data_IF_555085190162
#
_entry.id   IF_555085190162
#
_cell.length_a   1.000
_cell.length_b   1.000
_cell.length_c   1.000
_cell.angle_alpha   90.00
_cell.angle_beta   90.00
_cell.angle_gamma   90.00
#
_symmetry.space_group_name_H-M   'P 1'
#
loop_
_entity.id
_entity.type
_entity.pdbx_description
1 polymer ?
#
# COMPACT_ATOMS: atom_id res chain seq x y z
N UNK A 1 -13.52 14.12 0.04
CA UNK A 1 -13.86 13.17 -0.78
C UNK A 1 -14.97 12.69 -0.81
N UNK A 2 -15.47 13.20 -1.63
CA UNK A 2 -16.87 12.12 -2.35
C UNK A 2 -16.65 10.72 -2.02
N UNK A 3 -17.01 10.00 -1.45
CA UNK A 3 -16.90 8.75 -1.19
C UNK A 3 -18.49 8.53 -2.07
N UNK A 4 -18.35 7.40 -3.00
CA UNK A 4 -18.92 6.66 -3.75
C UNK A 4 -19.61 7.13 -4.79
N UNK A 5 -18.88 8.01 -5.82
CA UNK A 5 -18.94 8.65 -7.65
C UNK A 5 -18.15 6.89 -8.06
N UNK A 6 -18.77 6.09 -9.02
CA UNK A 6 -18.03 5.36 -9.84
C UNK A 6 -17.24 6.03 -10.48
N UNK A 7 -15.93 5.52 -10.85
CA UNK A 7 -14.70 6.42 -11.99
C UNK A 7 -15.42 6.51 -12.90
N UNK A 8 -15.13 7.46 -13.84
CA UNK A 8 -15.24 7.97 -15.36
C UNK A 8 -14.72 6.62 -15.95
N UNK A 9 -15.69 5.93 -16.77
CA UNK A 9 -14.90 5.47 -17.85
C UNK A 9 -14.02 5.39 -18.38
N UNK A 10 -13.97 6.72 -19.18
CA UNK A 10 -12.83 7.46 -20.14
C UNK A 10 -12.38 8.59 -19.31
N UNK A 11 -10.81 8.99 -19.24
CA UNK A 11 -10.57 9.99 -18.61
C UNK A 11 -9.52 10.90 -19.88
N UNK A 12 -9.02 11.65 -19.72
CA UNK A 12 -7.61 12.41 -20.19
C UNK A 12 -6.66 12.28 -19.09
N UNK A 13 -5.38 12.54 -19.40
CA UNK A 13 -4.17 12.74 -18.71
C UNK A 13 -2.98 13.57 -19.30
N UNK A 14 -2.56 14.80 -18.54
CA UNK A 14 -1.51 15.26 -18.95
C UNK A 14 -0.02 14.38 -18.72
N UNK A 15 -0.30 13.41 -18.23
CA UNK A 15 0.84 12.45 -18.35
C UNK A 15 0.84 11.24 -19.36
N UNK A 16 -0.06 11.66 -19.96
CA UNK A 16 -0.43 10.83 -21.87
C UNK A 16 -1.61 11.52 -22.41
N UNK A 17 -0.55 12.68 -22.76
CA UNK A 17 -2.08 13.65 -23.56
C UNK A 17 -2.58 13.16 -24.78
N UNK A 18 -1.65 12.05 -25.71
CA UNK A 18 -1.57 11.91 -27.04
C UNK A 18 -2.88 10.96 -27.18
N UNK A 19 -3.74 10.00 -26.18
CA UNK A 19 -4.37 9.56 -25.69
C UNK A 19 -5.68 9.38 -24.91
N UNK A 20 -6.73 9.05 -24.87
CA UNK A 20 -7.82 8.71 -23.37
C UNK A 20 -7.40 7.46 -22.90
N UNK A 21 -7.79 7.72 -21.80
CA UNK A 21 -7.47 6.44 -20.53
C UNK A 21 -8.82 5.77 -20.41
N UNK A 22 -8.56 4.29 -20.57
CA UNK A 22 -10.18 3.85 -20.09
C UNK A 22 -10.10 2.87 -18.96
N UNK A 23 -10.77 2.69 -18.40
CA UNK A 23 -11.04 2.19 -16.83
C UNK A 23 -10.89 0.64 -17.33
N UNK A 24 -10.11 -0.14 -16.68
CA UNK A 24 -9.97 -1.56 -17.19
C UNK A 24 -10.51 -1.94 -15.29
N UNK A 25 -11.01 -3.14 -15.67
CA UNK A 25 -11.55 -3.92 -14.13
C UNK A 25 -11.55 -5.45 -15.38
N UNK A 26 -10.32 -5.88 -14.52
CA UNK A 26 -10.05 -6.92 -14.78
C UNK A 26 -10.35 -8.17 -13.82
N UNK A 27 -10.10 -9.37 -14.08
CA UNK A 27 -10.34 -10.24 -12.89
C UNK A 27 -8.97 -11.21 -12.90
N UNK A 28 -8.16 -11.34 -13.83
CA UNK A 28 -7.19 -12.57 -14.08
C UNK A 28 -5.83 -11.76 -14.46
N UNK A 29 -5.56 -10.57 -14.72
CA UNK A 29 -4.82 -9.58 -15.39
C UNK A 29 -3.28 -9.87 -14.56
N UNK A 30 -2.12 -9.64 -15.04
CA UNK A 30 -1.08 -9.72 -14.95
C UNK A 30 -0.76 -7.70 -13.87
N UNK A 31 0.32 -8.41 -12.75
CA UNK A 31 0.59 -7.43 -11.97
C UNK A 31 0.98 -6.34 -13.14
N UNK A 32 0.80 -4.95 -12.49
CA UNK A 32 1.51 -3.88 -13.86
C UNK A 32 2.56 -2.92 -13.07
N UNK A 33 3.34 -1.83 -13.11
CA UNK A 33 3.53 -1.22 -12.68
C UNK A 33 2.99 0.48 -13.76
N UNK A 34 2.23 1.41 -12.95
CA UNK A 34 1.46 2.58 -12.59
C UNK A 34 2.59 3.26 -13.73
N UNK A 35 2.43 4.30 -14.50
CA UNK A 35 3.43 5.17 -15.11
C UNK A 35 3.31 6.17 -14.25
N UNK A 36 2.73 6.57 -14.02
CA UNK A 36 2.41 8.13 -12.72
C UNK A 36 3.28 7.27 -11.33
N UNK A 37 3.15 6.90 -10.99
CA UNK A 37 3.94 6.68 -9.57
C UNK A 37 4.99 5.90 -9.43
N UNK A 38 5.35 5.05 -10.39
CA UNK A 38 6.27 4.05 -10.61
C UNK A 38 5.91 2.84 -9.42
N UNK A 39 5.06 2.88 -9.01
CA UNK A 39 4.49 1.70 -7.98
C UNK A 39 4.15 0.36 -8.49
N UNK A 40 4.52 -0.81 -8.01
CA UNK A 40 3.13 -1.79 -8.72
C UNK A 40 1.86 -1.43 -8.40
N UNK A 41 0.76 -2.42 -9.05
CA UNK A 41 -0.42 -2.15 -8.97
C UNK A 41 -0.88 -4.06 -8.97
N UNK A 42 -1.59 -4.81 -8.32
CA UNK A 42 -2.55 -5.84 -8.67
C UNK A 42 -2.98 -5.80 -10.13
N UNK A 43 -2.99 -7.23 -10.55
CA UNK A 43 -3.53 -7.28 -11.82
C UNK A 43 -5.31 -7.31 -11.82
N UNK A 44 -5.49 -7.54 -10.87
CA UNK A 44 -7.39 -7.64 -10.16
C UNK A 44 -7.77 -6.16 -9.85
N UNK A 45 -6.78 -5.15 -9.61
CA UNK A 45 -6.89 -3.63 -9.44
C UNK A 45 -7.24 -3.09 -10.63
N UNK A 46 -8.60 -2.36 -10.38
CA UNK A 46 -9.33 -1.19 -11.68
C UNK A 46 -7.98 -0.40 -11.41
N UNK A 47 -7.50 0.25 -13.20
CA UNK A 47 -7.02 0.42 -13.36
C UNK A 47 -7.24 1.24 -14.72
N UNK A 48 -6.39 2.51 -15.11
CA UNK A 48 -6.87 3.00 -16.60
C UNK A 48 -5.69 2.66 -17.15
N UNK A 49 -5.76 2.32 -18.34
CA UNK A 49 -4.91 1.93 -19.66
C UNK A 49 -5.07 2.70 -20.57
N UNK A 50 -4.35 2.88 -21.93
CA UNK A 50 -4.52 3.98 -22.88
C UNK A 50 -5.18 2.63 -24.16
N UNK A 51 -6.32 3.27 -24.47
CA UNK A 51 -7.51 3.16 -24.87
C UNK A 51 -6.36 2.51 -26.91
N UNK A 52 -5.67 3.28 -26.93
CA UNK A 52 -4.98 3.33 -28.21
C UNK A 52 -4.00 2.28 -28.43
N UNK A 53 -3.88 1.09 -27.14
CA UNK A 53 -2.89 0.15 -26.65
C UNK A 53 -1.51 0.78 -27.10
N UNK A 54 -1.17 1.65 -26.43
CA UNK A 54 -0.02 1.75 -25.62
C UNK A 54 0.34 1.17 -24.34
N UNK A 55 1.37 0.79 -24.34
CA UNK A 55 1.61 0.16 -22.53
C UNK A 55 2.14 1.20 -22.12
N UNK A 56 0.48 2.00 -21.39
CA UNK A 56 0.24 3.01 -20.28
C UNK A 56 -0.93 2.55 -19.23
N UNK A 57 -0.26 2.59 -18.08
CA UNK A 57 -1.31 1.89 -17.19
C UNK A 57 -1.05 3.32 -16.21
N UNK A 58 -2.26 3.56 -15.05
CA UNK A 58 -2.39 4.53 -14.09
C UNK A 58 -2.96 3.75 -13.12
N UNK A 59 -2.67 3.68 -11.84
CA UNK A 59 -4.11 3.54 -10.89
C UNK A 59 -4.75 4.36 -10.61
N UNK A 60 -5.71 3.53 -10.43
CA UNK A 60 -6.94 4.81 -10.26
C UNK A 60 -6.59 5.93 -9.36
N UNK A 61 -6.27 5.68 -8.45
CA UNK A 61 -5.77 7.09 -6.88
C UNK A 61 -4.82 7.86 -8.29
N UNK A 62 -3.88 7.45 -8.80
CA UNK A 62 -3.00 8.41 -9.81
C UNK A 62 -4.26 8.95 -10.72
N UNK A 63 -4.76 8.37 -11.47
CA UNK A 63 -5.16 8.85 -12.54
C UNK A 63 -6.48 9.84 -11.77
N UNK A 64 -7.18 9.73 -11.43
CA UNK A 64 -7.73 11.04 -10.26
C UNK A 64 -7.55 11.45 -9.39
N UNK A 65 -6.11 11.83 -8.87
CA UNK A 65 -5.52 12.24 -8.11
C UNK A 65 -5.74 14.26 -8.27
N UNK A 66 -6.38 14.33 -7.22
CA UNK A 66 -6.54 16.09 -7.19
C UNK A 66 -5.04 16.50 -6.93
N UNK A 67 -5.14 18.55 -7.61
CA UNK A 67 -3.89 19.22 -7.50
C UNK A 67 -3.21 18.94 -5.80
N UNK A 68 -4.26 19.04 -5.04
CA UNK A 68 -3.74 19.40 -3.78
C UNK A 68 -4.62 18.33 -2.79
N UNK A 69 -3.68 18.09 -1.88
CA UNK A 69 -4.80 17.26 -0.90
C UNK A 69 -3.82 17.88 1.04
N UNK A 70 -5.04 17.66 1.45
CA UNK A 70 -4.63 17.75 2.91
C UNK A 70 -5.39 16.24 3.69
N UNK A 71 -4.06 15.67 4.31
CA UNK A 71 -4.23 14.46 4.58
C UNK A 71 -4.42 14.17 6.50
N UNK A 72 -5.19 13.67 6.76
CA UNK A 72 -5.44 13.75 8.54
C UNK A 72 -4.53 13.17 9.09
N UNK A 73 -3.59 12.76 8.73
CA UNK A 73 -2.83 12.37 9.50
C UNK A 73 -1.32 13.72 10.14
N UNK A 74 -1.90 14.74 9.27
CA UNK A 74 -0.76 15.86 9.42
C UNK A 74 -1.59 17.34 10.07
N UNK A 75 -2.48 16.79 10.53
CA UNK A 75 -3.77 17.53 10.50
C UNK A 75 -3.95 18.30 9.40
N UNK A 76 -4.98 19.55 9.57
CA UNK A 76 -5.30 20.61 8.40
C UNK A 76 -5.11 21.55 7.92
N UNK A 77 -3.66 21.96 8.74
CA UNK A 77 -2.59 22.67 7.87
C UNK A 77 -1.65 22.27 6.92
N UNK A 78 -1.25 21.57 7.00
CA UNK A 78 -0.57 20.60 6.00
C UNK A 78 -1.22 20.44 4.18
N UNK A 79 -0.72 21.09 3.66
CA UNK A 79 -0.99 20.88 2.03
C UNK A 79 0.01 20.39 1.59
N UNK A 80 -0.28 19.51 0.29
CA UNK A 80 0.39 18.67 -0.13
C UNK A 80 0.39 19.10 -2.01
N UNK A 81 1.13 19.38 -2.59
CA UNK A 81 0.77 19.35 -3.82
C UNK A 81 1.43 18.48 -4.91
N UNK A 82 0.50 17.87 -6.11
CA UNK A 82 0.64 17.25 -6.79
C UNK A 82 1.25 17.35 -7.82
N UNK A 83 3.09 16.73 -7.53
CA UNK A 83 4.30 17.22 -8.92
C UNK A 83 4.00 15.83 -9.34
N UNK A 84 4.51 16.21 -11.08
CA UNK A 84 4.57 14.92 -11.44
C UNK A 84 6.53 14.18 -11.42
N UNK A 85 6.91 14.91 -10.74
CA UNK A 85 8.37 13.82 -10.32
C UNK A 85 8.22 14.89 -8.95
N UNK A 86 9.33 14.15 -7.73
CA UNK A 86 9.58 15.09 -6.69
C UNK A 86 10.28 15.79 -7.03
N UNK A 87 10.52 16.76 -6.13
CA UNK A 87 11.74 18.06 -6.30
C UNK A 87 13.23 17.49 -6.23
N UNK A 88 14.18 18.25 -6.99
CA UNK A 88 15.40 17.64 -6.33
C UNK A 88 16.04 18.01 -5.05
N UNK A 89 16.96 16.85 -4.64
CA UNK A 89 17.65 15.74 -5.43
C UNK A 89 16.41 14.83 -6.29
N UNK A 90 16.10 14.60 -7.52
CA UNK A 90 15.12 13.35 -7.30
C UNK A 90 15.48 11.95 -7.24
N UNK A 91 16.70 11.66 -6.96
CA UNK A 91 17.04 10.64 -6.66
C UNK A 91 17.38 10.03 -5.19
N UNK A 92 16.87 11.20 -4.16
CA UNK A 92 17.15 10.81 -2.79
C UNK A 92 15.84 11.36 -1.91
N UNK A 93 14.17 11.23 -3.08
CA UNK A 93 13.22 11.37 -2.08
C UNK A 93 12.55 10.36 -2.22
N UNK A 94 12.09 10.02 -0.77
CA UNK A 94 11.42 8.69 -0.29
C UNK A 94 9.74 8.90 0.48
N UNK A 95 9.05 8.32 0.18
CA UNK A 95 7.56 8.62 0.78
C UNK A 95 7.65 8.20 1.96
N UNK A 96 7.25 9.46 2.96
CA UNK A 96 6.96 9.36 4.08
C UNK A 96 6.31 8.46 4.89
N UNK A 97 5.35 8.03 3.88
CA UNK A 97 4.39 6.88 4.62
C UNK A 97 5.03 5.74 4.38
N UNK A 98 5.68 5.04 3.27
CA UNK A 98 6.16 3.45 3.26
C UNK A 98 7.72 3.69 2.97
N UNK A 99 8.15 4.80 3.16
CA UNK A 99 9.60 4.51 2.87
C UNK A 99 10.75 4.11 1.64
N UNK A 100 9.81 4.00 0.61
CA UNK A 100 10.14 3.71 -0.86
C UNK A 100 10.46 4.86 -1.59
N UNK A 101 11.17 4.77 -2.74
CA UNK A 101 11.44 6.09 -3.50
C UNK A 101 10.18 6.69 -4.07
N UNK A 102 10.06 7.67 -4.29
CA UNK A 102 9.29 8.61 -5.02
C UNK A 102 9.53 8.55 -6.31
N UNK A 103 9.65 8.22 -7.84
CA UNK A 103 10.35 7.84 -8.17
C UNK A 103 9.13 8.53 -9.99
N UNK A 104 8.34 8.75 -9.34
CA UNK A 104 7.17 9.66 -10.68
C UNK A 104 5.78 10.76 -9.73
N UNK A 105 4.78 10.33 -9.92
CA UNK A 105 3.80 11.40 -9.18
C UNK A 105 3.71 11.45 -7.90
N UNK A 106 4.45 12.51 -7.08
CA UNK A 106 4.46 12.55 -5.46
C UNK A 106 3.85 13.61 -5.29
N UNK A 107 2.73 13.36 -4.07
CA UNK A 107 2.15 14.80 -3.43
C UNK A 107 3.86 15.11 -2.48
N UNK A 108 3.83 16.07 -2.64
CA UNK A 108 5.08 16.85 -1.84
C UNK A 108 4.76 18.44 -0.58
N UNK A 109 5.21 18.62 0.30
CA UNK A 109 4.40 19.46 0.85
C UNK A 109 6.03 20.55 0.91
N UNK A 110 5.87 21.74 0.69
CA UNK A 110 7.18 22.86 0.24
C UNK A 110 7.30 22.75 2.20
N UNK A 111 6.31 23.76 2.77
CA UNK A 111 6.45 23.56 3.92
C UNK A 111 7.24 22.52 5.25
N UNK A 112 7.73 21.86 4.82
CA UNK A 112 7.80 20.23 5.60
C UNK A 112 8.41 19.34 5.18
N UNK A 113 8.91 19.42 4.19
CA UNK A 113 9.76 18.86 3.24
C UNK A 113 9.19 16.88 3.16
N UNK A 114 8.03 17.19 2.77
CA UNK A 114 7.08 16.28 3.24
C UNK A 114 6.78 15.17 1.84
N UNK A 115 7.14 13.54 1.48
CA UNK A 115 6.88 13.05 -0.05
C UNK A 115 5.64 12.19 0.50
N UNK A 116 4.66 11.74 -0.22
CA UNK A 116 3.79 10.96 -0.56
C UNK A 116 3.75 10.36 -1.78
N UNK A 117 3.65 8.91 -2.03
CA UNK A 117 3.24 8.39 -3.10
C UNK A 117 1.35 8.30 -3.37
N UNK A 118 0.93 9.37 -4.15
CA UNK A 118 -0.45 9.13 -4.53
C UNK A 118 -1.46 7.99 -3.52
N UNK A 119 -1.11 6.53 -4.17
CA UNK A 119 -1.67 5.51 -3.43
C UNK A 119 -1.35 5.49 -1.62
N UNK A 120 -0.41 6.06 -1.35
CA UNK A 120 0.17 6.21 0.27
C UNK A 120 -1.15 7.43 0.41
N UNK A 121 -0.77 8.29 0.19
CA UNK A 121 -1.90 9.03 0.90
C UNK A 121 -3.49 9.14 0.54
N UNK A 122 -3.69 7.74 -0.78
CA UNK A 122 -4.79 7.06 -0.86
C UNK A 122 -5.65 6.83 0.35
N UNK A 123 -4.28 5.92 1.33
CA UNK A 123 -4.95 5.05 2.07
C UNK A 123 -5.89 5.36 3.15
N UNK A 124 -6.49 4.57 3.58
CA UNK A 124 -8.02 5.06 4.65
C UNK A 124 -7.42 5.06 6.05
N UNK A 125 -8.16 5.89 6.66
CA UNK A 125 -7.55 6.56 7.96
C UNK A 125 -8.10 5.24 8.72
N UNK A 126 -9.46 4.54 8.50
CA UNK A 126 -9.99 3.12 9.29
C UNK A 126 -10.25 2.46 8.27
N UNK A 127 -10.46 1.33 8.63
CA UNK A 127 -10.68 -0.05 7.63
C UNK A 127 -11.13 -1.29 8.44
N UNK A 128 -12.52 -1.79 8.26
CA UNK A 128 -12.72 -2.65 8.91
C UNK A 128 -12.41 -4.06 7.72
N UNK A 129 -11.95 -5.01 8.73
CA UNK A 129 -11.45 -6.04 8.42
C UNK A 129 -12.39 -7.75 8.07
N UNK A 130 -12.30 -8.40 7.36
CA UNK A 130 -13.23 -9.76 8.16
C UNK A 130 -12.99 -10.37 9.61
N UNK A 131 -13.74 -10.70 9.92
CA UNK A 131 -14.34 -10.21 10.92
C UNK A 131 -14.52 -9.19 11.97
N UNK A 132 -15.02 -8.07 11.22
CA UNK A 132 -15.45 -6.99 12.07
C UNK A 132 -13.73 -6.35 12.96
N UNK A 133 -12.64 -6.77 12.22
CA UNK A 133 -11.65 -6.16 13.31
C UNK A 133 -11.52 -4.41 12.83
N UNK A 134 -11.67 -3.61 13.67
CA UNK A 134 -10.85 -2.06 12.99
C UNK A 134 -9.46 -1.76 13.00
N UNK A 135 -9.02 -1.91 11.64
CA UNK A 135 -7.65 -1.16 11.41
C UNK A 135 -7.12 0.49 11.04
N UNK A 136 -6.86 0.89 12.16
CA UNK A 136 -6.65 2.73 12.39
C UNK A 136 -5.17 2.83 11.84
N UNK A 137 -5.06 3.93 10.66
CA UNK A 137 -3.73 4.12 10.50
C UNK A 137 -3.53 5.18 11.43
N UNK A 138 -1.78 4.60 11.57
CA UNK A 138 -1.10 6.15 12.25
C UNK A 138 0.02 6.40 11.43
N UNK A 139 0.54 7.49 12.15
CA UNK A 139 1.98 8.10 11.59
C UNK A 139 3.02 7.20 11.82
N UNK A 140 3.00 6.62 12.82
CA UNK A 140 4.49 5.66 13.24
C UNK A 140 3.49 4.39 14.15
N UNK A 141 4.04 3.48 14.18
CA UNK A 141 4.19 2.06 15.51
C UNK A 141 4.45 2.35 16.58
N UNK A 142 3.86 2.25 17.62
CA UNK A 142 4.23 2.11 18.72
C UNK A 142 4.67 0.94 19.51
N UNK A 143 4.29 -0.10 18.72
CA UNK A 143 5.07 -1.56 18.97
C UNK A 143 5.37 -1.92 17.67
N UNK A 144 6.05 -3.16 18.04
CA UNK A 144 6.94 -3.83 16.52
C UNK A 144 5.69 -4.23 15.86
N UNK A 145 6.30 -3.91 14.64
CA UNK A 145 5.62 -4.75 13.46
C UNK A 145 5.77 -5.97 13.62
N UNK A 146 4.43 -6.96 13.30
CA UNK A 146 4.18 -8.23 13.00
C UNK A 146 5.21 -9.24 12.13
N UNK A 147 5.06 -8.34 11.02
CA UNK A 147 6.17 -9.03 9.75
C UNK A 147 7.65 -8.79 9.95
N UNK A 148 7.94 -7.57 9.97
CA UNK A 148 9.22 -7.24 10.23
C UNK A 148 10.37 -7.38 11.71
N UNK A 149 9.22 -7.11 12.69
CA UNK A 149 9.87 -7.69 14.06
C UNK A 149 10.33 -6.53 14.47
N UNK A 150 10.53 -4.93 13.68
CA UNK A 150 10.90 -4.05 14.08
C UNK A 150 9.90 -2.83 14.49
N UNK A 151 10.48 -1.96 15.39
CA UNK A 151 9.21 -1.38 15.66
C UNK A 151 9.55 0.14 14.36
N UNK A 152 10.43 0.00 13.76
CA UNK A 152 10.63 1.70 12.95
C UNK A 152 10.88 1.00 11.52
N UNK A 153 10.28 1.43 10.56
CA UNK A 153 10.58 1.11 9.12
C UNK A 153 12.02 1.75 8.79
N UNK A 154 12.30 0.60 8.16
CA UNK A 154 13.96 1.24 7.36
C UNK A 154 13.79 2.14 6.40
N UNK A 155 14.64 3.24 5.75
CA UNK A 155 14.51 3.31 4.43
C UNK A 155 15.26 2.49 3.34
N UNK A 156 15.13 2.07 2.41
CA UNK A 156 16.10 1.04 1.49
C UNK A 156 17.44 1.55 1.60
N UNK A 157 17.93 2.86 1.71
CA UNK A 157 19.23 3.24 1.50
C UNK A 157 20.13 3.89 2.97
N UNK A 158 19.16 4.53 3.67
CA UNK A 158 19.83 5.24 4.84
C UNK A 158 19.88 4.31 6.34
N UNK A 159 21.04 4.67 7.14
CA UNK A 159 21.45 4.53 8.62
C UNK A 159 19.97 5.39 9.35
N UNK A 160 19.55 6.33 8.97
CA UNK A 160 18.70 6.89 9.71
C UNK A 160 16.95 6.53 10.01
N UNK A 161 17.09 6.24 11.27
CA UNK A 161 15.61 5.19 11.49
C UNK A 161 14.62 6.55 11.56
N UNK A 162 13.97 6.83 10.59
CA UNK A 162 12.40 7.33 9.97
C UNK A 162 11.45 6.56 10.12
N UNK A 163 10.65 7.42 11.48
CA UNK A 163 9.34 7.09 11.70
C UNK A 163 7.88 7.05 10.30
N UNK A 164 7.94 6.10 9.88
CA UNK A 164 6.81 4.83 8.73
C UNK A 164 5.84 4.55 8.97
N UNK A 165 4.28 5.21 8.56
CA UNK A 165 3.19 4.63 8.63
C UNK A 165 2.77 3.16 8.72
N UNK A 166 2.37 3.20 10.03
CA UNK A 166 1.81 1.90 10.28
C UNK A 166 0.29 1.81 10.20
N UNK A 167 -0.73 0.48 10.18
CA UNK A 167 -1.64 0.10 10.67
C UNK A 167 -1.88 -0.37 12.12
N UNK A 168 -2.45 0.18 12.91
CA UNK A 168 -3.16 -0.32 14.36
C UNK A 168 -4.11 -1.40 13.96
N UNK A 169 -4.03 -2.27 15.12
CA UNK A 169 -5.37 -3.21 15.07
C UNK A 169 -5.65 -3.55 16.90
N UNK A 170 -6.71 -4.04 17.15
CA UNK A 170 -6.91 -4.57 18.53
C UNK A 170 -7.71 -6.06 18.52
N UNK A 171 -7.65 -6.91 18.88
CA UNK A 171 -8.47 -7.94 18.86
C UNK A 171 -7.77 -8.97 20.09
N UNK A 172 -8.89 -8.79 20.60
CA UNK A 172 -9.37 -9.90 22.29
C UNK A 172 -8.21 -9.28 23.06
N UNK A 173 -8.34 -7.70 23.66
CA UNK A 173 -7.17 -7.22 24.10
C UNK A 173 -5.72 -6.95 23.20
N UNK A 174 -4.94 -7.50 22.39
CA UNK A 174 -4.19 -7.52 22.15
C UNK A 174 -3.94 -6.77 21.30
N UNK A 175 -2.97 -5.48 21.17
CA UNK A 175 -2.83 -4.63 20.02
C UNK A 175 -1.22 -5.09 19.35
N UNK A 176 -1.86 -4.88 17.62
CA UNK A 176 -0.61 -5.11 16.83
C UNK A 176 -0.47 -3.97 16.06
N UNK A 177 0.84 -3.86 15.27
CA UNK A 177 1.06 -2.95 14.07
C UNK A 177 1.74 -3.71 13.22
N UNK A 178 1.26 -3.04 11.69
CA UNK A 178 1.32 -3.79 10.25
C UNK A 178 1.95 -2.12 9.94
N UNK A 179 3.58 -1.64 9.38
CA UNK A 179 3.91 -1.15 8.65
C UNK A 179 3.41 -0.80 7.55
N UNK A 180 3.16 0.51 6.95
CA UNK A 180 2.45 0.02 4.89
C UNK A 180 3.06 -0.56 3.95
N UNK A 181 4.69 -0.25 4.82
CA UNK A 181 5.83 -0.82 3.83
C UNK A 181 5.52 -2.49 3.50
N UNK A 182 5.35 -2.61 4.85
CA UNK A 182 5.79 -4.16 5.10
C UNK A 182 3.95 -5.34 4.66
N UNK A 183 2.99 -4.11 4.37
CA UNK A 183 1.30 -4.17 4.26
C UNK A 183 1.69 -4.34 2.34
N UNK A 184 2.17 -3.49 1.97
CA UNK A 184 2.76 -3.29 0.35
C UNK A 184 3.80 -4.44 -0.08
N UNK A 185 4.39 -4.93 0.62
CA UNK A 185 5.86 -5.76 0.11
C UNK A 185 4.80 -7.37 0.01
N UNK A 186 3.83 -7.62 0.77
CA UNK A 186 2.96 -8.75 0.86
C UNK A 186 2.32 -8.77 -0.15
N UNK A 187 1.24 -7.47 -0.18
CA UNK A 187 0.57 -7.60 -1.49
C UNK A 187 1.36 -8.16 -3.13
N UNK A 188 2.03 -6.86 -3.00
CA UNK A 188 2.89 -7.39 -4.30
C UNK A 188 3.32 -8.76 -4.39
N UNK A 189 3.79 -9.58 -3.56
CA UNK A 189 4.10 -11.18 -3.52
C UNK A 189 3.21 -11.81 -3.59
N UNK A 190 1.83 -11.41 -3.10
CA UNK A 190 0.33 -12.01 -3.21
C UNK A 190 -0.13 -11.99 -4.79
N UNK A 191 0.37 -10.90 -5.17
CA UNK A 191 -0.41 -10.61 -6.85
C UNK A 191 0.22 -11.21 -7.90
N UNK A 192 1.73 -11.50 -7.66
CA UNK A 192 2.78 -11.87 -8.60
C UNK A 192 2.57 -13.29 -8.35
N UNK A 193 1.99 -14.26 -6.94
CA UNK A 193 1.80 -15.37 -6.70
C UNK A 193 0.38 -15.91 -7.31
N UNK A 194 -0.47 -15.23 -7.04
CA UNK A 194 -1.43 -15.25 -7.82
C UNK A 194 -1.93 -15.62 -8.78
N UNK A 195 -1.07 -14.90 -9.89
CA UNK A 195 -0.83 -14.53 -11.52
C UNK A 195 -0.06 -15.82 -11.93
N UNK A 196 1.13 -16.17 -10.69
CA UNK A 196 1.66 -17.29 -11.60
C UNK A 196 0.82 -18.39 -11.14
N UNK A 197 -0.20 -19.30 -10.61
CA UNK A 197 -0.57 -19.71 -10.19
C UNK A 197 -2.15 -20.14 -10.84
N UNK A 198 -2.17 -19.08 -11.02
CA UNK A 198 -3.69 -19.00 -12.47
C UNK A 198 -4.71 -18.80 -11.23
N UNK A 199 -4.95 -18.58 -10.38
CA UNK A 199 -6.02 -18.51 -9.43
C UNK A 199 -6.39 -16.91 -9.43
N UNK A 200 -7.99 -17.50 -9.61
CA UNK A 200 -8.97 -16.31 -9.94
C UNK A 200 -9.10 -15.57 -8.24
N UNK A 201 -8.92 -15.13 -7.32
CA UNK A 201 -9.11 -14.81 -5.91
C UNK A 201 -8.29 -13.43 -6.30
N UNK A 202 -9.45 -12.92 -5.07
CA UNK A 202 -9.80 -11.47 -4.59
C UNK A 202 -8.40 -11.00 -3.63
N UNK A 203 -7.62 -9.92 -4.23
CA UNK A 203 -5.97 -9.60 -3.83
C UNK A 203 -6.59 -8.27 -2.18
N UNK A 204 -7.52 -7.66 -2.46
CA UNK A 204 -8.15 -7.09 -1.61
C UNK A 204 -8.27 -7.87 -0.05
N UNK A 205 -9.10 -9.06 -0.24
CA UNK A 205 -9.22 -9.51 0.86
C UNK A 205 -7.39 -10.44 1.41
N UNK A 206 -6.38 -10.82 0.35
CA UNK A 206 -5.37 -11.42 1.23
C UNK A 206 -4.47 -10.80 1.74
N UNK A 207 -4.48 -9.28 1.77
CA UNK A 207 -3.75 -8.69 2.98
C UNK A 207 -4.49 -8.50 4.34
N UNK A 208 -5.90 -8.47 4.33
CA UNK A 208 -6.58 -8.59 5.29
C UNK A 208 -6.75 -10.10 5.67
N UNK A 209 -6.57 -11.03 5.18
CA UNK A 209 -6.83 -12.62 5.38
C UNK A 209 -5.78 -12.57 6.17
N UNK A 210 -4.40 -12.35 5.09
CA UNK A 210 -2.67 -12.64 6.21
C UNK A 210 -3.01 -11.98 7.60
N UNK A 211 -3.62 -10.53 7.42
CA UNK A 211 -3.66 -9.86 9.02
C UNK A 211 -4.35 -10.85 9.91
N UNK A 212 -5.62 -11.11 9.26
CA UNK A 212 -6.21 -12.85 10.40
C UNK A 212 -5.28 -13.59 10.58
N UNK A 213 -5.10 -14.13 9.92
CA UNK A 213 -4.13 -15.44 10.14
C UNK A 213 -3.04 -15.42 10.84
N UNK A 214 -2.01 -14.12 11.20
CA UNK A 214 -1.70 -13.77 12.06
C UNK A 214 -2.35 -13.30 13.39
N UNK A 215 -2.91 -12.96 13.49
CA UNK A 215 -3.97 -12.39 14.64
C UNK A 215 -4.58 -13.73 15.60
N UNK A 216 -4.69 -14.51 14.79
CA UNK A 216 -5.47 -15.84 15.52
C UNK A 216 -3.84 -16.84 15.94
N UNK A 217 -2.69 -16.74 15.07
CA UNK A 217 -1.69 -17.51 15.93
C UNK A 217 -1.23 -17.00 17.82
N UNK A 218 -1.44 -15.75 17.87
CA UNK A 218 -1.24 -14.99 18.93
C UNK A 218 -2.20 -14.97 20.35
N UNK A 219 -2.90 -15.92 19.92
CA UNK A 219 -3.80 -16.86 21.08
C UNK A 219 -2.54 -17.23 22.44
N UNK A 220 -2.45 -16.71 23.53
CA UNK A 220 -2.06 -17.38 24.38
C UNK A 220 -2.11 -18.71 25.25
N UNK A 221 -2.17 -19.34 24.41
CA UNK A 221 -2.46 -21.19 24.93
C UNK A 221 -1.61 -21.86 24.66
N UNK A 222 -0.04 -21.43 25.94
CA UNK A 222 0.94 -22.92 26.90
C UNK A 222 2.15 -22.76 25.84
N UNK A 223 3.25 -22.56 26.39
CA UNK A 223 4.54 -23.16 26.25
C UNK A 223 5.31 -22.59 25.46
N UNK A 224 6.30 -22.47 26.10
CA UNK A 224 7.96 -21.55 25.71
C UNK A 224 8.69 -22.86 25.21
N UNK A 225 8.63 -22.55 23.38
CA UNK A 225 9.58 -22.99 22.68
C UNK A 225 10.41 -22.34 22.26
N UNK A 226 12.26 -22.10 22.59
CA UNK A 226 13.38 -21.00 22.28
C UNK A 226 13.10 -21.59 20.25
N UNK A 227 12.75 -20.74 19.78
CA UNK A 227 13.45 -21.20 18.26
C UNK A 227 13.21 -20.05 17.13
N UNK A 228 14.72 -19.68 16.74
CA UNK A 228 15.23 -18.72 16.08
C UNK A 228 14.29 -17.91 14.88
N UNK A 229 14.30 -16.35 15.05
CA UNK A 229 13.33 -15.79 14.64
C UNK A 229 13.82 -15.53 12.99
N UNK A 230 14.53 -16.14 12.28
CA UNK A 230 14.21 -16.05 10.58
C UNK A 230 13.78 -16.68 9.65
N UNK A 231 13.31 -18.02 10.02
CA UNK A 231 12.40 -18.88 9.50
C UNK A 231 11.27 -17.96 9.14
N UNK A 232 10.41 -17.69 10.19
CA UNK A 232 9.06 -17.65 10.43
C UNK A 232 8.53 -16.79 9.18
N UNK A 233 9.32 -16.11 8.00
CA UNK A 233 8.98 -15.08 7.24
C UNK A 233 8.09 -15.54 5.88
N UNK A 234 8.80 -17.03 5.90
CA UNK A 234 8.89 -17.44 4.19
C UNK A 234 7.49 -18.94 4.71
N UNK A 235 7.97 -19.49 5.49
CA UNK A 235 6.96 -20.55 5.85
C UNK A 235 5.28 -19.80 6.63
N UNK A 236 5.84 -18.78 7.19
CA UNK A 236 4.03 -18.06 7.09
C UNK A 236 3.29 -17.49 5.64
N UNK A 237 4.27 -17.20 5.28
CA UNK A 237 3.27 -16.92 4.14
C UNK A 237 2.28 -18.41 2.73
N UNK A 238 3.66 -19.35 2.88
CA UNK A 238 2.94 -21.11 2.58
C UNK A 238 1.56 -21.48 3.47
N UNK A 239 1.77 -21.03 4.24
CA UNK A 239 0.97 -21.65 5.64
C UNK A 239 -0.60 -20.67 5.38
N UNK A 240 -0.45 -19.81 4.72
CA UNK A 240 -1.68 -18.68 4.77
C UNK A 240 -2.15 -18.71 3.16
N UNK A 241 -1.75 -19.05 1.73
CA UNK A 241 -2.19 -19.30 0.72
C UNK A 241 -3.08 -20.67 1.15
N UNK A 242 -3.04 -21.91 2.60
CA UNK A 242 -4.39 -22.72 2.76
C UNK A 242 -5.04 -22.41 3.39
N UNK A 243 -5.19 -21.44 3.89
CA UNK A 243 -6.60 -20.87 5.03
C UNK A 243 -7.53 -20.33 4.02
N UNK A 244 -7.58 -20.39 2.93
CA UNK A 244 -8.47 -19.74 1.92
C UNK A 244 -9.20 -20.74 1.04
N UNK A 245 -9.00 -22.07 1.30
CA UNK A 245 -9.79 -23.14 0.52
C UNK A 245 -11.00 -23.63 1.65
#
# INVERSE_FOLDING_TARGET
MKLYEEPPAVISSDAHPAHKLKLQVTTDGPPFRCDGCKEPGGGKERRYSCDAGCDFDLHTTCALSSPTLKHPLFGGDVEFELLPSAPPPVDATYCDACGDRARGLVYHCFDRDLDLHPCCAALRMESVVHGGHLLKLCGEAELRCIVCGEKQGRRQSSSSSKRFWAYRWCYDGVTGYLHVACMKKIAVMSWEQDYKDGVGGGVVEASVTIMEGMLRRRSPTGNAGSGSGVELGIRGLENITKIVE
#
